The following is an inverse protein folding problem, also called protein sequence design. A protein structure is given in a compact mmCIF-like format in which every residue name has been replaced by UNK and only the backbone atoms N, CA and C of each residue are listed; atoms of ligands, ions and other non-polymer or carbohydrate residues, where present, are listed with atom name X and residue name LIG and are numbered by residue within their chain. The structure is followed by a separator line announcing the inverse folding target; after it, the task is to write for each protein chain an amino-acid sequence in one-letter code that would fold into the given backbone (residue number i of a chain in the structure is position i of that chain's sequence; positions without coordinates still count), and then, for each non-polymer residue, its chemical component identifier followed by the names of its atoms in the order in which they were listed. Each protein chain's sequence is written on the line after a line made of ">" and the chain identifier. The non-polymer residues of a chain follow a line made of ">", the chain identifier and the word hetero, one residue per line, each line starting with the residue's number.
data_IF_346503642298
#
_entry.id   IF_346503642298
#
_cell.length_a   1.000
_cell.length_b   1.000
_cell.length_c   1.000
_cell.angle_alpha   90.00
_cell.angle_beta   90.00
_cell.angle_gamma   90.00
#
_symmetry.space_group_name_H-M   'P 1'
#
loop_
_entity.id
_entity.type
_entity.pdbx_description
1 polymer ?
#
# COMPACT_ATOMS: atom_id res chain seq x y z
N UNK A 1 2.58 9.45 9.90
CA UNK A 1 2.25 9.14 8.54
C UNK A 1 1.53 9.38 7.61
N UNK A 2 0.58 8.37 8.05
CA UNK A 2 -1.05 7.80 7.18
C UNK A 2 -1.25 8.93 6.94
N UNK A 3 -1.50 9.72 8.22
CA UNK A 3 -2.45 11.22 8.50
C UNK A 3 -1.90 12.70 7.48
N UNK A 4 0.07 12.11 7.36
CA UNK A 4 0.66 13.15 6.40
C UNK A 4 -0.16 12.89 4.93
N UNK A 5 -0.19 11.74 4.26
CA UNK A 5 -0.20 11.00 3.20
C UNK A 5 -1.28 11.72 2.84
N UNK A 6 -2.43 11.61 3.61
CA UNK A 6 -4.32 12.35 3.42
C UNK A 6 -4.10 13.74 3.23
N UNK A 7 -3.29 14.77 2.84
CA UNK A 7 -2.84 15.91 2.22
C UNK A 7 -3.06 16.30 0.87
N UNK A 8 -3.76 15.37 0.48
CA UNK A 8 -3.75 15.73 -1.04
C UNK A 8 -2.73 15.43 -2.02
N UNK A 9 -1.27 15.71 -1.36
CA UNK A 9 -0.71 15.81 -2.29
C UNK A 9 0.27 14.18 -2.70
N UNK A 10 -0.42 13.47 -2.61
CA UNK A 10 0.22 12.06 -2.58
C UNK A 10 -0.46 10.86 -2.74
N UNK A 11 0.24 10.04 -3.80
CA UNK A 11 -0.34 8.58 -4.28
C UNK A 11 -0.25 7.85 -3.61
N UNK A 12 -0.57 6.91 -2.91
CA UNK A 12 -0.55 5.64 -1.79
C UNK A 12 -0.88 4.25 -3.13
N UNK A 13 -0.22 3.65 -2.89
CA UNK A 13 -0.03 2.11 -3.68
C UNK A 13 -0.29 0.97 -2.93
N UNK A 14 -0.99 0.16 -2.46
CA UNK A 14 -1.41 -0.76 -1.35
C UNK A 14 -1.09 -2.03 -2.17
N UNK A 15 -0.80 -3.07 -1.44
CA UNK A 15 -0.60 -4.42 -1.97
C UNK A 15 -0.73 -5.80 -0.41
N UNK A 16 -1.23 -6.25 -0.76
CA UNK A 16 -1.62 -7.27 0.72
C UNK A 16 -1.02 -8.57 0.59
N UNK A 17 -0.31 -8.87 1.80
CA UNK A 17 0.79 -10.36 1.24
C UNK A 17 0.22 -11.15 2.61
N UNK A 18 -0.19 -12.43 2.33
CA UNK A 18 -0.93 -12.72 3.58
C UNK A 18 -2.28 -12.07 4.05
N UNK A 19 -2.24 -12.23 5.35
CA UNK A 19 -3.60 -12.15 6.18
C UNK A 19 -3.44 -10.54 7.01
N UNK A 20 -4.54 -9.91 6.26
CA UNK A 20 -4.65 -8.59 7.64
C UNK A 20 -5.88 -8.80 8.19
N UNK A 21 -6.59 -9.62 8.35
CA UNK A 21 -8.16 -9.37 8.81
C UNK A 21 -8.31 -9.36 10.33
N UNK A 22 -7.89 -9.95 10.94
CA UNK A 22 -7.87 -10.01 12.63
C UNK A 22 -7.79 -9.21 13.64
N UNK A 23 -6.47 -8.91 12.88
CA UNK A 23 -5.58 -8.10 13.92
C UNK A 23 -5.30 -6.67 13.78
N UNK A 24 -6.51 -6.24 12.38
CA UNK A 24 -6.12 -4.75 12.22
C UNK A 24 -6.83 -3.86 13.08
N UNK A 25 -5.65 -2.64 13.94
CA UNK A 25 -6.34 -2.07 14.59
C UNK A 25 -7.24 -1.14 14.03
N UNK A 26 -8.27 -1.03 15.42
CA UNK A 26 -9.20 0.22 15.01
C UNK A 26 -8.65 1.09 14.65
N UNK A 27 -7.90 2.04 14.84
CA UNK A 27 -7.17 3.29 14.38
C UNK A 27 -6.33 3.16 13.39
N UNK A 28 -5.84 1.72 12.50
CA UNK A 28 -5.50 1.72 11.33
C UNK A 28 -6.86 1.61 10.39
N UNK A 29 -7.94 1.10 10.61
CA UNK A 29 -8.98 1.06 9.64
C UNK A 29 -9.20 2.39 9.19
N UNK A 30 -9.48 3.00 10.50
CA UNK A 30 -9.72 4.44 10.50
C UNK A 30 -8.92 5.14 9.79
N UNK A 31 -7.68 5.73 9.68
CA UNK A 31 -6.87 6.03 8.80
C UNK A 31 -6.69 5.62 7.60
N UNK A 32 -6.77 4.09 7.55
CA UNK A 32 -6.90 4.15 5.72
C UNK A 32 -7.95 4.80 5.28
N UNK A 33 -9.42 4.63 5.88
CA UNK A 33 -10.37 5.28 5.14
C UNK A 33 -10.40 6.86 4.90
N UNK A 34 -9.70 7.21 6.15
CA UNK A 34 -9.03 8.71 6.43
C UNK A 34 -8.43 9.01 4.15
N UNK A 35 -7.11 7.81 4.25
CA UNK A 35 -6.43 7.93 2.77
C UNK A 35 -7.21 7.81 1.92
N UNK A 36 -8.66 7.48 1.80
CA UNK A 36 -9.95 7.01 1.00
C UNK A 36 -9.33 5.48 0.34
N UNK A 37 -8.95 4.61 0.90
CA UNK A 37 -8.97 3.48 0.78
C UNK A 37 -10.37 3.24 1.19
N UNK A 38 -11.38 2.88 0.36
CA UNK A 38 -12.67 2.62 0.61
C UNK A 38 -12.71 0.51 1.17
N UNK A 39 -12.07 0.20 0.49
CA UNK A 39 -12.53 -1.65 0.81
C UNK A 39 -12.11 -1.53 3.09
N UNK A 40 -12.68 -2.36 3.37
CA UNK A 40 -12.68 -2.49 4.89
C UNK A 40 -11.62 -3.82 4.61
N UNK A 41 -10.62 -3.75 5.19
CA UNK A 41 -9.32 -5.16 5.25
C UNK A 41 -9.43 -5.94 6.27
N UNK A 42 -10.68 -5.84 6.98
CA UNK A 42 -11.03 -6.48 8.17
C UNK A 42 -11.78 -7.72 7.51
N UNK A 43 -12.23 -7.79 6.38
CA UNK A 43 -13.33 -8.74 5.46
C UNK A 43 -12.53 -9.26 4.19
N UNK A 44 -11.03 -8.87 3.93
CA UNK A 44 -10.35 -9.39 2.70
C UNK A 44 -10.08 -11.09 3.26
N UNK A 45 -10.35 -11.35 4.32
CA UNK A 45 -10.72 -13.00 4.64
C UNK A 45 -9.14 -13.78 4.00
N UNK A 46 -7.96 -13.33 3.85
CA UNK A 46 -6.59 -14.12 3.25
C UNK A 46 -6.73 -13.75 1.54
N UNK A 47 -8.02 -12.83 0.97
CA UNK A 47 -8.08 -12.34 -0.36
C UNK A 47 -6.84 -11.55 -0.48
N UNK A 48 -6.24 -11.86 -1.44
CA UNK A 48 -5.37 -10.38 -2.43
C UNK A 48 -5.91 -9.33 -2.48
N UNK A 49 -5.10 -8.18 -2.33
CA UNK A 49 -5.78 -7.00 -2.83
C UNK A 49 -4.58 -6.25 -2.83
N UNK A 50 -4.91 -4.56 -4.12
CA UNK A 50 -4.59 -3.93 -4.59
C UNK A 50 -5.39 -2.45 -4.77
N UNK A 51 -4.83 -1.94 -4.17
CA UNK A 51 -5.47 -0.19 -4.28
C UNK A 51 -4.53 0.91 -4.64
N UNK A 52 -5.06 1.84 -4.64
CA UNK A 52 -4.70 3.03 -5.37
C UNK A 52 -5.45 4.06 -4.90
N UNK A 53 -4.53 4.65 -4.14
CA UNK A 53 -5.73 6.12 -3.96
C UNK A 53 -4.80 7.40 -3.85
N UNK A 54 -5.46 8.55 -4.33
CA UNK A 54 -5.02 9.61 -5.04
C UNK A 54 -5.78 10.88 -4.16
N UNK A 55 -4.93 11.42 -3.89
CA UNK A 55 -5.26 13.04 -3.35
C UNK A 55 -6.77 12.63 -2.30
N UNK A 56 -6.46 11.87 -1.52
CA UNK A 56 -7.71 10.93 -0.42
C UNK A 56 -8.39 10.61 -0.97
N UNK A 57 -8.91 10.10 -2.29
CA UNK A 57 -9.51 9.16 -3.04
C UNK A 57 -9.25 8.18 -3.21
N UNK A 58 -9.98 6.94 -3.55
CA UNK A 58 -9.70 5.87 -4.43
C UNK A 58 -9.91 5.78 -5.78
N UNK A 59 -8.73 5.55 -6.20
CA UNK A 59 -8.71 5.37 -7.82
C UNK A 59 -8.63 3.97 -8.35
N UNK A 60 -8.30 3.04 -7.86
CA UNK A 60 -8.12 1.58 -7.96
C UNK A 60 -8.36 0.89 -6.91
N UNK A 61 -9.33 -0.13 -6.50
CA UNK A 61 -9.24 -1.26 -5.87
C UNK A 61 -9.34 -2.58 -6.47
N UNK A 62 -9.33 -3.19 -6.10
CA UNK A 62 -9.16 -5.06 -6.54
C UNK A 62 -9.01 -6.14 -5.66
N UNK A 63 -9.94 -7.21 -5.29
CA UNK A 63 -9.87 -8.02 -4.87
C UNK A 63 -10.08 -9.17 -5.92
N UNK A 64 -9.56 -10.24 -4.67
CA UNK A 64 -9.87 -11.59 -5.19
C UNK A 64 -9.06 -12.83 -4.64
N UNK A 65 -9.47 -14.02 -4.87
CA UNK A 65 -8.79 -15.16 -3.89
C UNK A 65 -7.62 -15.77 -4.92
N UNK A 66 -7.06 -15.51 -5.62
CA UNK A 66 -6.07 -15.55 -6.92
C UNK A 66 -5.13 -14.72 -6.24
N UNK A 67 -3.82 -14.88 -7.13
CA UNK A 67 -2.92 -13.71 -7.04
C UNK A 67 -3.36 -12.79 -7.96
N UNK A 68 -3.18 -11.61 -7.46
CA UNK A 68 -3.46 -10.80 -8.31
C UNK A 68 -1.84 -9.44 -9.24
N UNK A 69 -2.33 -9.24 -10.18
CA UNK A 69 -1.30 -8.56 -10.91
C UNK A 69 -1.56 -7.62 -11.35
N UNK A 70 -1.75 -6.24 -11.42
CA UNK A 70 -1.94 -5.26 -12.00
C UNK A 70 -1.15 -3.68 -13.06
N UNK A 71 -0.81 -3.65 -13.86
CA UNK A 71 -0.05 -2.58 -14.26
C UNK A 71 -0.90 -1.16 -14.52
N UNK A 72 -0.52 -0.43 -13.67
CA UNK A 72 -0.83 1.04 -13.48
C UNK A 72 0.31 2.17 -14.37
N UNK A 73 -0.26 3.31 -14.56
CA UNK A 73 -0.21 4.42 -14.69
C UNK A 73 0.25 5.20 -14.24
N UNK A 74 1.08 6.23 -13.67
CA UNK A 74 0.70 7.65 -13.23
C UNK A 74 1.15 9.01 -13.76
N UNK A 75 0.60 9.54 -13.53
CA UNK A 75 1.52 10.74 -13.72
C UNK A 75 1.68 11.13 -15.71
N UNK A 76 0.05 10.87 -15.71
CA UNK A 76 -0.26 10.79 -17.83
C UNK A 76 1.30 10.00 -18.30
N UNK A 77 1.60 8.77 -17.81
CA UNK A 77 2.57 7.95 -18.47
C UNK A 77 4.12 7.74 -17.92
N UNK A 78 4.49 8.81 -17.02
CA UNK A 78 5.75 8.91 -16.37
C UNK A 78 6.38 7.99 -15.65
N UNK A 79 5.39 7.11 -14.58
CA UNK A 79 5.57 6.15 -13.98
C UNK A 79 5.12 5.12 -14.34
N UNK A 80 5.44 3.71 -14.61
CA UNK A 80 5.11 2.36 -14.62
C UNK A 80 4.84 1.68 -13.32
N UNK A 81 3.82 1.67 -12.88
CA UNK A 81 3.53 0.56 -11.60
C UNK A 81 3.44 -0.50 -11.84
N UNK A 82 4.03 -1.92 -11.53
CA UNK A 82 3.06 -3.17 -11.61
C UNK A 82 2.91 -3.88 -9.82
N UNK A 83 1.95 -3.99 -9.29
CA UNK A 83 1.59 -4.20 -8.40
C UNK A 83 1.17 -5.74 -8.36
N UNK A 84 1.59 -6.74 -7.51
CA UNK A 84 1.20 -8.12 -6.88
C UNK A 84 0.72 -8.04 -5.67
N UNK A 85 -0.05 -8.93 -5.78
CA UNK A 85 -0.23 -8.88 -4.01
C UNK A 85 -1.15 -10.31 -4.46
N UNK A 86 -0.41 -11.28 -3.39
CA UNK A 86 -1.19 -12.73 -2.88
C UNK A 86 -1.37 -12.78 -1.19
N UNK A 87 -2.73 -12.80 -1.36
CA UNK A 87 -3.66 -13.45 -0.22
C UNK A 87 -3.05 -14.79 0.36
N UNK A 88 -3.49 -15.11 2.10
CA UNK A 88 -2.94 -16.01 2.43
C UNK A 88 -3.96 -17.43 1.69
N UNK A 89 -4.35 -16.76 0.73
CA UNK A 89 -5.80 -18.18 0.29
C UNK A 89 -5.08 -18.32 -0.54
N UNK A 90 -4.26 -17.58 -1.30
CA UNK A 90 -3.36 -18.22 -2.27
C UNK A 90 -2.35 -19.16 -2.73
N UNK A 91 -1.95 -19.77 -1.27
CA UNK A 91 -1.11 -20.33 -0.70
C UNK A 91 0.57 -20.23 -1.15
N UNK A 92 0.53 -18.43 -1.83
CA UNK A 92 1.56 -17.88 -2.23
C UNK A 92 1.73 -16.54 -1.52
N UNK A 93 1.38 -15.95 -0.56
CA UNK A 93 1.76 -14.74 0.13
C UNK A 93 3.23 -14.27 -0.89
N UNK A 94 2.75 -12.81 -0.87
CA UNK A 94 3.54 -12.06 -1.82
C UNK A 94 2.81 -11.01 -1.78
N UNK A 95 4.08 -9.24 -1.81
CA UNK A 95 3.55 -7.75 -1.94
C UNK A 95 4.98 -7.60 -2.91
N UNK A 96 4.09 -7.37 -4.20
CA UNK A 96 5.05 -6.51 -5.25
C UNK A 96 4.83 -5.10 -5.62
N UNK A 97 5.16 -3.75 -5.43
CA UNK A 97 5.20 -2.56 -6.29
C UNK A 97 6.28 -2.40 -6.79
N UNK A 98 6.97 -2.55 -8.26
CA UNK A 98 7.43 -2.43 -9.27
C UNK A 98 7.24 -0.78 -10.32
N UNK A 99 8.02 0.22 -9.71
CA UNK A 99 7.89 1.30 -10.36
C UNK A 99 9.41 1.48 -11.08
N UNK A 100 9.04 1.83 -12.40
CA UNK A 100 9.76 2.08 -13.47
C UNK A 100 11.41 0.62 -13.23
N UNK A 101 10.79 -0.32 -13.36
CA UNK A 101 11.42 -1.85 -13.12
C UNK A 101 12.31 -1.83 -11.59
N UNK A 102 12.17 -0.76 -10.58
CA UNK A 102 12.43 -1.35 -9.22
C UNK A 102 11.48 -1.70 -8.81
N UNK A 103 11.90 -2.56 -7.90
CA UNK A 103 11.18 -2.91 -6.40
C UNK A 103 11.12 -1.84 -5.09
N UNK A 104 10.21 -1.74 -4.48
CA UNK A 104 10.20 -1.01 -4.12
C UNK A 104 9.16 -1.27 -2.30
N UNK A 105 8.24 -2.68 -2.73
CA UNK A 105 7.23 -2.75 -1.20
C UNK A 105 8.38 -3.69 -0.42
N UNK A 106 8.50 -3.83 0.56
CA UNK A 106 9.35 -4.36 1.38
C UNK A 106 8.80 -6.28 1.45
N UNK A 107 7.77 -6.41 1.09
CA UNK A 107 7.29 -7.92 1.01
C UNK A 107 6.88 -8.20 2.14
N UNK A 108 6.55 -7.64 3.39
CA UNK A 108 6.11 -8.12 4.48
C UNK A 108 4.77 -8.36 4.94
N UNK A 109 4.74 -9.20 5.70
CA UNK A 109 2.94 -9.95 5.68
C UNK A 109 2.50 -8.16 5.81
N UNK A 110 1.21 -8.71 5.80
CA UNK A 110 -0.32 -7.89 6.11
C UNK A 110 -0.07 -6.57 4.83
N UNK A 111 0.10 -5.33 5.11
CA UNK A 111 -0.53 -4.43 4.10
C UNK A 111 0.98 -3.29 3.93
N UNK A 112 1.30 -3.58 2.32
CA UNK A 112 2.51 -2.87 2.22
C UNK A 112 1.97 -1.98 1.36
N UNK A 113 2.66 -0.95 1.09
CA UNK A 113 2.86 0.33 0.62
C UNK A 113 3.69 1.26 0.27
N UNK A 114 3.32 1.65 -1.15
CA UNK A 114 4.62 2.91 -2.03
C UNK A 114 3.86 4.07 -1.82
N UNK A 115 4.78 5.41 -1.58
CA UNK A 115 4.31 6.49 -1.46
C UNK A 115 4.41 7.50 -2.34
N UNK A 116 3.84 8.02 -3.45
CA UNK A 116 4.35 9.02 -4.02
C UNK A 116 4.13 10.38 -3.90
N UNK A 117 5.08 11.58 -4.40
CA UNK A 117 4.77 12.51 -3.89
C UNK A 117 3.95 12.94 -5.83
N UNK A 118 2.65 13.97 -5.18
CA UNK A 118 2.34 14.65 -6.84
C UNK A 118 2.81 15.26 -7.32
N UNK A 119 3.55 16.28 -6.47
CA UNK A 119 4.54 17.45 -7.02
C UNK A 119 5.45 16.88 -7.92
N UNK A 120 6.16 16.55 -6.44
CA UNK A 120 7.86 15.57 -7.73
C UNK A 120 7.41 14.29 -8.39
N UNK A 121 6.14 14.13 -8.44
CA UNK A 121 5.73 12.67 -9.47
C UNK A 121 7.06 11.74 -9.14
N UNK A 122 7.35 11.09 -8.07
CA UNK A 122 8.44 10.28 -7.58
C UNK A 122 7.81 9.29 -6.34
N UNK A 123 8.44 8.67 -5.92
CA UNK A 123 8.26 7.34 -4.76
C UNK A 123 8.90 7.99 -3.86
N UNK A 124 8.25 8.10 -2.75
CA UNK A 124 9.41 8.82 -1.61
C UNK A 124 9.48 7.86 -0.40
N UNK A 125 8.33 6.86 -0.29
CA UNK A 125 8.82 6.34 0.71
C UNK A 125 7.49 4.70 0.86
N UNK A 126 8.22 3.76 0.62
CA UNK A 126 7.43 2.52 1.03
C UNK A 126 7.66 1.69 2.92
N UNK A 127 6.48 1.13 2.63
CA UNK A 127 6.57 0.42 4.26
C UNK A 127 5.37 -0.86 4.31
N UNK A 128 6.02 -1.52 4.94
CA UNK A 128 4.66 -2.42 5.14
C UNK A 128 4.52 -2.63 6.45
N UNK A 129 3.28 -2.91 7.31
CA UNK A 129 2.43 -3.09 8.46
C UNK A 129 2.01 -4.53 8.59
N UNK A 130 2.76 -5.30 9.33
CA UNK A 130 2.64 -6.57 9.66
C UNK A 130 1.09 -6.39 10.80
N UNK A 131 0.11 -6.85 10.67
CA UNK A 131 -1.41 -6.16 11.54
C UNK A 131 -1.35 -7.25 12.21
N UNK A 132 -0.82 -8.93 12.14
CA UNK A 132 -0.62 -9.98 13.17
C UNK A 132 -0.20 -9.19 14.49
N UNK A 133 1.23 -8.48 14.67
CA UNK A 133 2.08 -8.63 15.41
C UNK A 133 2.60 -6.80 15.74
N UNK A 134 1.55 -6.33 14.84
CA UNK A 134 1.74 -4.79 14.92
C UNK A 134 3.26 -3.63 14.57
N UNK A 135 4.25 -4.57 13.88
CA UNK A 135 5.33 -4.47 13.45
C UNK A 135 5.04 -3.58 11.86
N UNK A 136 6.08 -3.23 11.64
CA UNK A 136 6.65 -2.21 10.38
C UNK A 136 7.99 -2.74 9.42
N UNK A 137 7.87 -2.47 8.67
CA UNK A 137 8.92 -2.42 7.84
C UNK A 137 9.26 -1.25 6.92
N UNK A 138 9.97 -0.66 7.19
CA UNK A 138 10.35 0.89 6.57
C UNK A 138 11.35 0.61 5.19
N UNK A 139 11.34 0.97 4.04
CA UNK A 139 12.15 0.90 3.03
C UNK A 139 11.86 2.62 2.04
N UNK A 140 13.01 3.09 2.81
CA UNK A 140 12.61 4.77 2.33
C UNK A 140 13.61 5.09 1.16
N UNK A 141 13.47 5.90 0.18
CA UNK A 141 13.90 6.20 -0.73
C UNK A 141 15.14 7.43 -0.45
N UNK A 142 14.32 8.63 0.02
CA UNK A 142 14.98 9.22 1.08
C UNK A 142 14.84 9.55 2.13
N UNK A 143 15.90 10.31 3.01
CA UNK A 143 16.13 10.23 4.09
C UNK A 143 15.13 11.16 5.01
N UNK A 144 14.27 12.47 4.03
CA UNK A 144 13.34 13.02 4.14
C UNK A 144 11.99 12.43 4.77
N UNK A 145 11.68 11.57 3.77
CA UNK A 145 10.39 10.98 4.03
C UNK A 145 10.26 9.90 4.94
N UNK A 146 11.57 9.36 5.62
CA UNK A 146 11.54 9.04 7.20
C UNK A 146 10.75 9.69 8.03
N UNK A 147 10.57 10.86 8.16
CA UNK A 147 9.69 11.62 9.36
C UNK A 147 8.09 11.32 8.77
N UNK A 148 7.68 11.63 7.85
CA UNK A 148 6.03 11.16 7.35
C UNK A 148 6.08 9.78 7.45
N UNK A 149 6.61 8.87 7.94
CA UNK A 149 7.03 7.61 8.32
C UNK A 149 6.78 7.29 9.50
N UNK A 150 7.15 7.93 10.34
CA UNK A 150 6.82 7.58 12.22
C UNK A 150 6.29 8.43 12.40
N UNK A 151 4.83 9.23 11.64
CA UNK A 151 4.42 10.25 12.21
C UNK A 151 2.65 9.73 11.97
N UNK A 152 2.10 8.75 13.30
CA UNK A 152 1.31 8.25 13.35
C UNK A 152 -0.21 9.32 13.77
#
# INVERSE_FOLDING_TARGET
>A
FLGLANKGNYTIVASVNGDTGDMLEFQYRHLLKKLGFETDFRTLDGKSYIGVVSGGKAVFEKTGDEQLTENLSLYGGKISVTITSGGAVTGQPVARIIADGKEYAPNGSGINFAVFDNKLQKIVAAQSYDTSVYTYTYKGTDAFYGEILIEE
#
